data_IF_498152445515
#
_entry.id   IF_498152445515
#
_cell.length_a   1.000
_cell.length_b   1.000
_cell.length_c   1.000
_cell.angle_alpha   90.00
_cell.angle_beta   90.00
_cell.angle_gamma   90.00
#
_symmetry.space_group_name_H-M   'P 1'
#
loop_
_entity.id
_entity.type
_entity.pdbx_description
1 polymer ?
#
# COMPACT_ATOMS: atom_id res chain seq x y z
N UNK A 1 -20.49 -5.95 -1.31
CA UNK A 1 -20.99 -6.94 -2.54
C UNK A 1 -20.19 -7.31 -3.63
N UNK A 2 -19.76 -5.79 -4.43
CA UNK A 2 -18.75 -6.58 -5.73
C UNK A 2 -17.49 -6.07 -5.13
N UNK A 3 -17.38 -5.58 -3.61
CA UNK A 3 -15.39 -6.14 -3.35
C UNK A 3 -15.71 -7.43 -2.76
N UNK A 4 -16.10 -7.77 -1.55
CA UNK A 4 -16.44 -9.34 -1.32
C UNK A 4 -16.31 -10.01 -2.26
N UNK A 5 -17.15 -10.13 -3.52
CA UNK A 5 -17.27 -11.44 -4.80
C UNK A 5 -15.72 -11.22 -5.33
N UNK A 6 -15.35 -10.01 -6.00
CA UNK A 6 -13.98 -9.60 -5.95
C UNK A 6 -12.65 -10.42 -5.68
N UNK A 7 -12.68 -9.97 -4.17
CA UNK A 7 -12.06 -10.56 -3.20
C UNK A 7 -11.92 -12.23 -3.13
N UNK A 8 -12.92 -12.88 -3.11
CA UNK A 8 -13.21 -14.32 -3.52
C UNK A 8 -12.88 -14.99 -4.77
N UNK A 9 -12.87 -14.11 -5.80
CA UNK A 9 -12.67 -14.44 -6.73
C UNK A 9 -10.96 -14.52 -6.74
N UNK A 10 -10.56 -13.44 -6.42
CA UNK A 10 -8.85 -12.99 -6.27
C UNK A 10 -8.43 -14.35 -5.38
N UNK A 11 -8.86 -14.65 -4.10
CA UNK A 11 -8.51 -15.54 -3.79
C UNK A 11 -8.59 -17.38 -4.55
N UNK A 12 -9.73 -17.26 -5.15
CA UNK A 12 -10.14 -18.68 -5.93
C UNK A 12 -9.11 -18.89 -7.24
N UNK A 13 -8.66 -17.67 -7.76
CA UNK A 13 -7.35 -17.71 -9.20
C UNK A 13 -5.85 -18.08 -8.00
N UNK A 14 -5.76 -17.68 -6.89
CA UNK A 14 -4.47 -17.95 -6.02
C UNK A 14 -4.40 -19.19 -5.63
N UNK A 15 -5.46 -19.66 -5.42
CA UNK A 15 -5.53 -21.11 -4.82
C UNK A 15 -5.47 -22.07 -6.30
N UNK A 16 -5.83 -21.94 -7.11
CA UNK A 16 -5.79 -22.68 -8.23
C UNK A 16 -4.70 -22.45 -8.95
N UNK A 17 -4.19 -21.41 -9.50
CA UNK A 17 -2.89 -21.42 -9.60
C UNK A 17 -1.50 -22.31 -8.99
N UNK A 18 -1.93 -21.97 -7.55
CA UNK A 18 -0.74 -22.63 -6.81
C UNK A 18 -1.08 -24.19 -6.65
N UNK A 19 -1.85 -24.25 -6.50
CA UNK A 19 -2.42 -26.02 -6.44
C UNK A 19 -1.97 -26.84 -7.93
N UNK A 20 -2.10 -25.72 -8.67
CA UNK A 20 -1.98 -26.39 -9.95
C UNK A 20 -0.27 -26.91 -9.95
N UNK A 21 0.23 -25.79 -9.61
CA UNK A 21 1.70 -25.12 -9.76
C UNK A 21 2.92 -26.17 -8.60
N UNK A 22 1.84 -26.92 -7.31
CA UNK A 22 2.24 -27.66 -6.53
C UNK A 22 2.19 -29.28 -6.78
N UNK A 23 0.67 -29.50 -7.18
CA UNK A 23 0.08 -30.68 -7.26
C UNK A 23 0.40 -31.37 -8.51
N UNK A 24 -0.07 -31.08 -9.61
CA UNK A 24 0.41 -31.13 -10.91
C UNK A 24 1.59 -31.79 -11.75
N UNK A 25 2.09 -32.63 -11.60
CA UNK A 25 3.68 -33.08 -11.72
C UNK A 25 3.72 -33.82 -13.27
N UNK A 26 2.53 -34.39 -13.33
CA UNK A 26 2.13 -35.00 -14.94
C UNK A 26 1.65 -34.65 -15.84
N UNK A 27 2.19 -34.14 -16.85
CA UNK A 27 1.13 -33.84 -17.99
C UNK A 27 0.57 -34.89 -19.53
N UNK A 28 0.96 -35.97 -19.26
CA UNK A 28 0.84 -37.90 -19.89
C UNK A 28 -0.09 -37.77 -20.16
N UNK A 29 -1.29 -37.63 -19.40
CA UNK A 29 -3.09 -38.39 -19.56
C UNK A 29 -3.55 -36.78 -19.39
N UNK A 30 -4.95 -37.19 -19.92
CA UNK A 30 -5.76 -36.15 -19.74
C UNK A 30 -6.39 -35.67 -18.37
N UNK A 31 -6.34 -37.07 -17.82
CA UNK A 31 -6.84 -37.34 -16.55
C UNK A 31 -6.04 -37.07 -15.59
N UNK A 32 -6.48 -36.87 -14.27
CA UNK A 32 -5.51 -35.85 -13.08
C UNK A 32 -5.37 -37.85 -12.66
N UNK A 33 -4.46 -37.74 -12.25
CA UNK A 33 -3.95 -38.77 -10.97
C UNK A 33 -4.93 -39.28 -9.28
N UNK A 34 -4.89 -40.30 -9.39
CA UNK A 34 -5.26 -40.60 -7.66
C UNK A 34 -4.19 -39.39 -6.90
N UNK A 35 -3.50 -39.09 -6.70
CA UNK A 35 -2.89 -39.10 -6.43
C UNK A 35 -2.44 -37.33 -6.40
N UNK A 36 -2.66 -37.28 -7.04
CA UNK A 36 -2.77 -35.72 -7.86
C UNK A 36 -3.89 -35.22 -7.13
N UNK A 37 -5.26 -35.45 -7.26
CA UNK A 37 -6.80 -35.61 -6.65
C UNK A 37 -6.50 -34.75 -4.94
N UNK A 38 -5.51 -36.50 -4.54
CA UNK A 38 -5.31 -36.04 -3.06
C UNK A 38 -4.28 -35.02 -2.32
N UNK A 39 -3.29 -34.43 -3.55
CA UNK A 39 -2.78 -33.34 -3.11
C UNK A 39 -3.44 -32.22 -3.33
N UNK A 40 -4.14 -31.63 -4.55
CA UNK A 40 -5.17 -30.54 -4.83
C UNK A 40 -6.35 -30.49 -3.42
N UNK A 41 -6.85 -31.70 -3.13
CA UNK A 41 -7.39 -31.42 -2.11
C UNK A 41 -6.71 -30.84 -0.42
N UNK A 42 -6.20 -31.76 -0.38
CA UNK A 42 -4.93 -31.00 0.81
C UNK A 42 -4.45 -29.39 0.94
N UNK A 43 -4.28 -29.14 -0.57
CA UNK A 43 -3.75 -27.95 -0.65
C UNK A 43 -4.92 -26.84 -0.85
N UNK A 44 -5.78 -27.14 -1.31
CA UNK A 44 -7.13 -26.17 -1.26
C UNK A 44 -7.52 -26.23 0.40
N UNK A 45 -7.49 -26.95 1.40
CA UNK A 45 -7.71 -27.26 2.68
C UNK A 45 -6.30 -26.31 3.27
N UNK A 46 -5.43 -26.47 3.58
CA UNK A 46 -4.03 -25.58 3.85
C UNK A 46 -4.17 -24.27 3.18
N UNK A 47 -4.57 -23.35 1.96
CA UNK A 47 -4.75 -22.91 1.80
C UNK A 47 -5.65 -21.76 2.45
N UNK A 48 -6.72 -22.57 2.56
CA UNK A 48 -7.89 -21.98 2.79
C UNK A 48 -7.84 -21.55 4.57
N UNK A 49 -6.91 -22.92 5.78
CA UNK A 49 -6.96 -22.34 6.28
C UNK A 49 -5.68 -21.40 7.07
N UNK A 50 -5.32 -21.59 6.06
CA UNK A 50 -3.70 -19.98 6.09
C UNK A 50 -4.22 -18.76 6.21
N UNK A 51 -5.18 -18.94 5.06
CA UNK A 51 -6.06 -17.76 4.69
C UNK A 51 -6.67 -17.45 5.98
N UNK A 52 -7.85 -18.04 6.32
CA UNK A 52 -8.15 -17.75 7.90
C UNK A 52 -7.53 -17.40 8.83
N UNK A 53 -6.32 -18.48 9.06
CA UNK A 53 -5.16 -17.78 10.09
C UNK A 53 -4.79 -16.99 10.14
N UNK A 54 -4.55 -16.43 8.91
CA UNK A 54 -3.67 -15.08 8.33
C UNK A 54 -4.43 -14.35 9.00
N UNK A 55 -5.59 -13.93 8.62
CA UNK A 55 -6.70 -13.03 8.59
C UNK A 55 -7.01 -12.71 10.56
N UNK A 56 -6.84 -13.81 11.56
CA UNK A 56 -6.76 -14.38 12.94
C UNK A 56 -5.52 -13.03 13.33
N UNK A 57 -4.55 -13.78 13.00
CA UNK A 57 -3.35 -13.21 13.59
C UNK A 57 -3.11 -11.28 13.12
N UNK A 58 -4.07 -10.92 11.58
CA UNK A 58 -3.58 -9.90 11.21
C UNK A 58 -4.39 -9.05 12.65
N UNK A 59 -6.18 -9.40 12.67
CA UNK A 59 -6.93 -8.55 14.12
C UNK A 59 -6.02 -8.23 14.80
N UNK A 60 -4.96 -9.42 15.39
CA UNK A 60 -4.09 -9.43 16.39
C UNK A 60 -3.07 -8.44 16.69
N UNK A 61 -2.35 -7.97 15.72
CA UNK A 61 -0.91 -7.61 15.83
C UNK A 61 -1.30 -6.29 14.96
N UNK A 62 -2.67 -6.13 14.22
CA UNK A 62 -2.66 -4.62 13.21
C UNK A 62 -3.35 -3.45 14.24
N UNK A 63 -3.81 -3.31 14.91
CA UNK A 63 -4.07 -2.44 16.65
C UNK A 63 -2.43 -1.95 16.94
N UNK A 64 -1.60 -3.10 17.20
CA UNK A 64 -0.61 -2.60 17.59
C UNK A 64 0.77 -2.11 16.92
N UNK A 65 0.66 -2.69 15.44
CA UNK A 65 1.46 -1.86 14.43
C UNK A 65 0.65 -0.50 14.29
N UNK A 66 -0.53 -0.25 13.96
CA UNK A 66 -0.80 1.18 13.72
C UNK A 66 -0.29 2.83 14.70
N UNK A 67 -0.72 1.93 15.78
CA UNK A 67 -0.37 2.84 17.61
C UNK A 67 1.29 2.91 17.36
N UNK A 68 1.75 1.96 16.98
CA UNK A 68 3.65 2.49 16.75
C UNK A 68 3.39 3.15 16.18
N UNK A 69 3.11 3.54 15.12
CA UNK A 69 3.26 4.12 13.64
C UNK A 69 2.75 5.53 13.63
N UNK A 70 1.55 5.77 14.50
CA UNK A 70 1.23 6.58 15.14
C UNK A 70 2.39 7.31 16.00
N UNK A 71 2.77 6.93 16.71
CA UNK A 71 3.97 6.92 17.98
C UNK A 71 4.88 7.92 17.45
N UNK A 72 5.84 7.29 16.08
CA UNK A 72 6.35 6.83 15.45
C UNK A 72 6.50 8.64 14.62
N UNK A 73 4.93 8.67 13.93
CA UNK A 73 5.13 9.72 12.64
C UNK A 73 4.68 11.23 13.77
N UNK A 74 4.20 10.93 14.92
CA UNK A 74 4.46 12.19 16.23
C UNK A 74 5.72 12.36 16.62
N UNK A 75 6.47 11.90 16.31
CA UNK A 75 8.10 12.12 16.65
C UNK A 75 8.88 12.73 15.82
N UNK A 76 8.30 11.82 14.24
CA UNK A 76 8.95 12.47 12.98
C UNK A 76 8.06 14.32 12.82
N UNK A 77 7.42 14.25 12.88
CA UNK A 77 6.03 15.58 13.03
C UNK A 77 7.00 16.96 13.89
N UNK A 78 7.29 16.21 15.58
CA UNK A 78 7.88 17.31 16.37
C UNK A 78 9.47 17.48 16.09
N UNK A 79 10.18 16.58 15.08
CA UNK A 79 11.79 16.48 14.76
C UNK A 79 11.67 17.84 13.44
N UNK A 80 10.66 17.28 12.42
CA UNK A 80 10.98 18.04 11.49
C UNK A 80 9.92 19.95 11.84
N UNK A 81 9.41 20.22 12.93
CA UNK A 81 9.02 21.10 12.92
C UNK A 81 9.75 21.97 14.08
N UNK A 82 10.75 20.97 14.64
CA UNK A 82 12.05 21.72 15.34
C UNK A 82 13.00 22.35 14.22
N UNK A 83 13.24 21.55 12.88
CA UNK A 83 14.17 21.36 11.62
C UNK A 83 13.62 22.81 11.52
N UNK A 84 12.19 23.30 11.03
CA UNK A 84 11.53 24.26 10.60
C UNK A 84 11.82 25.77 11.63
N UNK A 85 11.90 25.12 12.44
CA UNK A 85 11.67 26.53 13.46
C UNK A 85 13.28 26.82 13.54
N UNK A 86 14.70 26.01 12.92
CA UNK A 86 15.92 26.60 13.70
C UNK A 86 15.89 27.27 12.33
N UNK A 87 15.31 27.50 11.25
CA UNK A 87 15.65 28.24 9.95
C UNK A 87 15.35 29.59 10.32
N UNK A 88 14.18 29.42 10.70
CA UNK A 88 13.45 30.85 10.98
C UNK A 88 14.62 32.00 12.06
N UNK A 89 15.98 32.62 11.65
CA UNK A 89 16.21 33.95 11.88
C UNK A 89 15.71 35.30 11.05
N UNK A 90 15.36 36.08 11.37
CA UNK A 90 14.40 37.26 10.68
C UNK A 90 16.00 38.34 10.34
N UNK A 91 15.61 38.60 8.87
CA UNK A 91 16.19 39.76 8.32
C UNK A 91 15.58 41.05 9.00
N UNK A 92 16.43 42.01 9.31
CA UNK A 92 15.90 43.12 9.98
C UNK A 92 16.97 44.23 9.31
N UNK A 93 16.28 45.40 9.01
CA UNK A 93 16.81 46.86 8.32
C UNK A 93 17.13 46.70 7.10
N UNK A 94 16.79 47.58 6.04
CA UNK A 94 16.40 48.95 6.12
C UNK A 94 15.24 49.68 5.95
N UNK A 95 14.89 50.79 5.67
CA UNK A 95 13.48 51.52 6.03
C UNK A 95 13.81 52.43 4.65
N UNK A 96 12.36 52.96 4.11
CA UNK A 96 12.32 54.21 3.15
C UNK A 96 12.96 53.77 1.30
N UNK A 97 11.75 53.74 0.48
CA UNK A 97 10.29 54.68 0.46
C UNK A 97 9.80 54.43 -0.88
N UNK A 98 8.85 54.64 -1.11
CA UNK A 98 7.63 54.70 -2.37
C UNK A 98 6.90 53.32 -2.77
N UNK A 99 5.57 53.47 -2.65
CA UNK A 99 4.37 53.11 -3.35
C UNK A 99 4.05 53.93 -4.49
N UNK A 100 3.36 54.43 -5.32
CA UNK A 100 2.24 53.09 -5.31
C UNK A 100 2.71 52.95 -7.45
N UNK A 101 1.66 52.76 -8.19
CA UNK A 101 0.05 51.88 -8.24
C UNK A 101 -0.10 50.61 -8.76
N UNK A 102 -1.30 50.28 -8.36
CA UNK A 102 -2.08 49.04 -9.02
C UNK A 102 -1.58 48.19 -10.55
N UNK A 103 -1.47 46.95 -10.78
CA UNK A 103 -2.39 46.51 -11.64
C UNK A 103 -3.31 45.29 -11.17
N UNK A 104 -4.46 45.04 -11.72
CA UNK A 104 -5.57 43.45 -11.38
C UNK A 104 -4.79 42.45 -12.61
N UNK A 105 -5.20 41.30 -12.51
CA UNK A 105 -5.96 40.83 -12.50
C UNK A 105 -5.98 39.36 -11.98
N UNK A 106 -6.71 38.44 -11.43
CA UNK A 106 -7.44 36.88 -11.98
C UNK A 106 -6.68 35.52 -11.88
N UNK A 107 -6.72 35.10 -10.29
CA UNK A 107 -7.06 33.71 -9.99
C UNK A 107 -7.07 32.92 -11.16
N UNK A 108 -6.10 31.88 -10.94
CA UNK A 108 -6.78 30.33 -11.76
C UNK A 108 -5.25 29.00 -10.72
N UNK A 109 -6.51 28.14 -9.52
CA UNK A 109 -5.60 27.16 -9.05
C UNK A 109 -5.70 26.28 -11.05
N UNK A 110 -4.75 25.13 -10.58
CA UNK A 110 -5.18 24.02 -10.37
C UNK A 110 -4.65 23.15 -9.81
N UNK A 111 -5.03 21.93 -9.16
CA UNK A 111 -4.14 20.53 -8.60
C UNK A 111 -3.51 20.10 -9.26
N UNK A 112 -2.58 19.84 -9.74
CA UNK A 112 -1.59 18.94 -10.20
C UNK A 112 0.00 18.55 -9.75
N UNK A 113 0.19 17.89 -8.29
CA UNK A 113 1.21 17.64 -7.87
C UNK A 113 1.37 16.31 -7.46
N UNK A 114 0.19 15.40 -7.97
CA UNK A 114 0.16 13.95 -7.34
C UNK A 114 0.43 12.75 -8.56
N UNK A 115 1.36 13.37 -9.89
CA UNK A 115 1.83 12.49 -10.48
C UNK A 115 3.14 12.84 -11.30
N UNK A 116 4.38 12.72 -10.01
CA UNK A 116 5.78 12.25 -9.89
C UNK A 116 6.66 11.33 -9.36
N UNK A 117 5.93 10.13 -8.99
CA UNK A 117 6.24 8.98 -7.70
C UNK A 117 5.99 7.47 -8.07
N UNK A 118 5.83 7.59 -9.78
CA UNK A 118 5.29 6.23 -10.30
C UNK A 118 6.55 5.59 -11.60
N UNK A 119 7.45 6.40 -11.51
CA UNK A 119 8.35 6.05 -12.77
C UNK A 119 9.62 5.33 -12.01
N UNK A 120 9.76 4.91 -11.14
CA UNK A 120 11.28 3.81 -10.66
C UNK A 120 10.86 2.81 -10.39
N UNK A 121 9.93 1.88 -10.46
CA UNK A 121 9.34 0.41 -10.04
C UNK A 121 8.96 -0.67 -11.00
N UNK A 122 9.81 0.06 -12.21
CA UNK A 122 9.99 -1.21 -13.40
C UNK A 122 11.09 -1.22 -13.60
N UNK A 123 12.29 -1.61 -12.55
CA UNK A 123 13.53 -2.34 -13.20
C UNK A 123 14.23 -2.44 -11.80
N UNK A 124 13.37 -3.84 -11.44
CA UNK A 124 14.44 -4.92 -11.62
C UNK A 124 13.40 -6.05 -11.17
#
# INVERSE_FOLDING_TARGET
>A
MVTELRDFLQMYNRISETCFTQCISSLLERDVQSDEVACVQRCADKHINSNQKIMQVFMEVQPQVVAKRMEKMEQQMAETQAAESAEAQPQTAEAAEVQPQAAEATEAQPQAAVEAAQAEAVAQ
#
